data_IF_799440139263
#
_entry.id   IF_799440139263
#
_cell.length_a   1.000
_cell.length_b   1.000
_cell.length_c   1.000
_cell.angle_alpha   90.00
_cell.angle_beta   90.00
_cell.angle_gamma   90.00
#
_symmetry.space_group_name_H-M   'P 1'
#
loop_
_entity.id
_entity.type
_entity.pdbx_description
1 polymer ?
#
# COMPACT_ATOMS: atom_id res chain seq x y z
N UNK A 1 -12.37 14.65 6.17
CA UNK A 1 -11.53 14.87 6.81
C UNK A 1 -10.82 13.86 6.85
N UNK A 2 -9.19 13.94 6.80
CA UNK A 2 -8.49 13.07 6.58
C UNK A 2 -7.87 12.39 7.92
N UNK A 3 -7.92 11.24 8.44
CA UNK A 3 -7.39 10.54 9.64
C UNK A 3 -6.56 9.75 9.67
N UNK A 4 -5.31 10.22 10.44
CA UNK A 4 -3.93 9.01 10.47
C UNK A 4 -4.22 7.88 11.55
N UNK A 5 -3.56 6.44 10.42
CA UNK A 5 -3.66 5.56 11.15
C UNK A 5 -2.39 4.89 11.54
N UNK A 6 -1.80 4.75 12.52
CA UNK A 6 -0.41 4.48 12.47
C UNK A 6 0.15 3.07 12.57
N UNK A 7 0.89 2.42 11.39
CA UNK A 7 1.05 0.76 11.94
C UNK A 7 1.63 0.54 13.17
N UNK A 8 1.16 -0.34 14.09
CA UNK A 8 2.05 -0.35 15.47
C UNK A 8 1.58 -1.78 15.55
N UNK A 9 3.17 -2.33 15.45
CA UNK A 9 3.35 -4.14 15.48
C UNK A 9 2.68 -4.99 14.29
N UNK A 10 1.05 -5.48 14.39
CA UNK A 10 0.82 -5.57 13.64
C UNK A 10 -0.95 -4.82 13.72
N UNK A 11 -1.38 -3.93 14.57
CA UNK A 11 -2.51 -3.28 14.62
C UNK A 11 -2.26 -1.90 14.14
N UNK A 12 -3.22 -1.54 13.66
CA UNK A 12 -3.91 -0.22 12.92
C UNK A 12 -4.35 0.72 13.80
N UNK A 13 -3.97 1.85 13.84
CA UNK A 13 -4.95 2.69 15.21
C UNK A 13 -4.18 3.91 14.66
N UNK A 14 -5.48 4.84 15.46
CA UNK A 14 -5.23 6.11 15.33
C UNK A 14 -4.01 6.69 16.72
N UNK A 15 -3.67 5.67 17.12
CA UNK A 15 -3.05 6.03 18.16
C UNK A 15 -1.87 5.86 18.50
N UNK A 16 -0.63 6.59 17.84
CA UNK A 16 0.54 6.00 18.15
C UNK A 16 1.68 5.39 18.68
N UNK A 17 1.85 4.43 18.44
CA UNK A 17 3.25 4.05 19.18
C UNK A 17 4.21 4.97 19.97
N UNK A 18 4.57 5.32 21.15
CA UNK A 18 5.79 6.26 21.73
C UNK A 18 7.07 5.31 20.89
N UNK A 19 7.60 4.33 21.10
CA UNK A 19 8.72 4.11 21.16
C UNK A 19 8.85 3.16 19.62
N UNK A 20 9.92 3.67 18.67
CA UNK A 20 10.67 3.17 17.34
C UNK A 20 10.46 1.85 17.53
N UNK A 21 10.03 0.77 16.67
CA UNK A 21 10.57 -0.28 16.65
C UNK A 21 10.32 -0.24 14.91
N UNK A 22 10.73 -1.87 14.20
CA UNK A 22 11.25 -2.29 12.83
C UNK A 22 10.74 -3.27 12.71
N UNK A 23 9.53 -3.63 12.01
CA UNK A 23 8.52 -5.00 11.59
C UNK A 23 9.96 -5.16 10.24
N UNK A 24 10.14 -6.76 10.32
CA UNK A 24 10.86 -7.41 9.05
C UNK A 24 9.46 -7.78 8.39
N UNK A 25 9.48 -8.20 7.33
CA UNK A 25 8.65 -8.91 6.57
C UNK A 25 9.08 -9.42 5.07
N UNK A 26 9.37 -10.92 5.03
CA UNK A 26 10.33 -11.57 3.73
C UNK A 26 9.13 -11.54 3.10
N UNK A 27 9.42 -11.03 1.87
CA UNK A 27 8.34 -11.01 0.89
C UNK A 27 8.16 -12.53 0.02
N UNK A 28 6.80 -13.04 -0.15
CA UNK A 28 6.48 -14.34 -0.74
C UNK A 28 6.21 -13.91 -2.35
N UNK A 29 6.72 -14.18 -3.11
CA UNK A 29 7.06 -14.02 -4.62
C UNK A 29 5.79 -14.69 -5.42
N UNK A 30 4.85 -15.64 -4.49
CA UNK A 30 4.02 -16.14 -5.00
C UNK A 30 2.85 -15.60 -4.84
N UNK A 31 2.79 -14.41 -4.31
CA UNK A 31 1.51 -13.68 -3.96
C UNK A 31 1.38 -13.01 -4.91
N UNK A 32 -0.09 -12.98 -5.24
CA UNK A 32 -1.06 -12.87 -6.48
C UNK A 32 -2.43 -11.35 -5.89
N UNK A 33 -2.20 -10.26 -6.60
CA UNK A 33 -3.26 -9.58 -6.03
C UNK A 33 -4.51 -9.94 -7.25
N UNK A 34 -4.30 -11.18 -7.53
CA UNK A 34 -5.06 -11.41 -8.81
C UNK A 34 -6.66 -11.91 -8.12
N UNK A 35 -7.78 -10.74 -8.73
CA UNK A 35 -9.09 -10.93 -8.66
C UNK A 35 -9.51 -11.39 -9.82
N UNK A 36 -9.64 -13.19 -10.06
CA UNK A 36 -10.36 -14.01 -10.67
C UNK A 36 -9.52 -14.01 -11.89
N UNK A 37 -9.80 -14.63 -13.06
CA UNK A 37 -9.29 -14.79 -13.98
C UNK A 37 -8.87 -13.33 -15.34
N UNK A 38 -9.84 -12.70 -14.83
CA UNK A 38 -10.31 -11.56 -16.07
C UNK A 38 -9.46 -9.96 -15.17
N UNK A 39 -9.16 -9.71 -14.20
CA UNK A 39 -8.37 -8.64 -13.37
C UNK A 39 -7.49 -7.56 -14.41
N UNK A 40 -6.73 -8.44 -15.56
CA UNK A 40 -6.18 -7.37 -16.09
C UNK A 40 -6.21 -7.68 -18.21
N UNK A 41 -7.81 -8.30 -18.11
CA UNK A 41 -8.10 -8.41 -19.70
C UNK A 41 -8.39 -6.87 -20.19
N UNK A 42 -7.57 -6.32 -21.27
CA UNK A 42 -7.90 -5.11 -21.72
C UNK A 42 -8.83 -5.29 -22.36
N UNK A 43 -9.54 -5.91 -22.88
CA UNK A 43 -10.44 -6.50 -23.66
C UNK A 43 -12.05 -6.52 -22.87
N UNK A 44 -11.94 -6.76 -21.56
CA UNK A 44 -12.83 -6.47 -20.24
C UNK A 44 -12.27 -5.96 -19.42
N UNK A 45 -12.97 -4.47 -19.44
CA UNK A 45 -13.00 -2.92 -18.92
C UNK A 45 -14.16 -3.13 -17.66
N UNK A 46 -14.79 -4.14 -17.71
CA UNK A 46 -15.86 -4.37 -16.68
C UNK A 46 -15.38 -5.09 -15.87
N UNK A 47 -14.68 -4.83 -14.70
CA UNK A 47 -14.54 -5.48 -13.52
C UNK A 47 -16.24 -6.26 -12.71
N UNK A 48 -16.63 -7.43 -13.15
CA UNK A 48 -18.11 -7.61 -12.78
C UNK A 48 -18.07 -7.42 -10.90
N UNK A 49 -19.12 -7.04 -11.08
CA UNK A 49 -19.31 -6.52 -9.01
C UNK A 49 -19.38 -7.57 -8.20
N UNK A 50 -19.27 -8.78 -9.01
CA UNK A 50 -19.24 -10.49 -8.31
C UNK A 50 -17.73 -10.89 -7.89
N UNK A 51 -17.22 -9.92 -8.69
CA UNK A 51 -15.38 -9.91 -8.80
C UNK A 51 -14.84 -9.12 -7.55
N UNK A 52 -15.71 -8.78 -6.66
CA UNK A 52 -15.18 -7.74 -5.16
C UNK A 52 -15.13 -9.13 -4.57
N UNK A 53 -13.84 -9.73 -4.56
CA UNK A 53 -13.37 -10.87 -4.18
C UNK A 53 -12.47 -11.04 -2.39
N UNK A 54 -13.37 -11.77 -1.98
CA UNK A 54 -12.75 -12.49 -0.52
C UNK A 54 -11.23 -12.45 -0.76
N UNK A 55 -10.30 -11.55 -0.10
CA UNK A 55 -8.82 -11.58 -0.26
C UNK A 55 -7.71 -12.25 0.59
N UNK A 56 -8.78 -13.47 1.73
CA UNK A 56 -8.03 -13.91 2.75
C UNK A 56 -7.04 -15.03 2.53
N UNK A 57 -7.04 -15.73 1.24
CA UNK A 57 -6.14 -16.11 1.09
C UNK A 57 -4.52 -15.26 0.80
N UNK A 58 -5.04 -14.34 -0.13
CA UNK A 58 -3.93 -13.85 -0.63
C UNK A 58 -3.09 -12.78 0.63
N UNK A 59 -3.91 -11.72 1.44
CA UNK A 59 -3.24 -11.56 2.57
C UNK A 59 -2.99 -12.40 3.33
N UNK A 60 -2.97 -13.95 3.42
CA UNK A 60 -2.55 -14.75 4.55
C UNK A 60 -0.42 -14.50 3.88
N UNK A 61 -0.25 -13.85 2.53
CA UNK A 61 1.01 -13.89 2.31
C UNK A 61 1.93 -12.56 2.27
N UNK A 62 0.78 -11.93 3.06
CA UNK A 62 1.06 -10.14 3.37
C UNK A 62 1.69 -9.82 4.35
N UNK A 63 2.54 -8.68 5.17
CA UNK A 63 2.27 -7.90 6.02
C UNK A 63 0.97 -7.23 6.39
N UNK A 64 0.51 -7.79 7.41
CA UNK A 64 -1.03 -7.32 7.59
C UNK A 64 -1.22 -6.33 8.79
N UNK A 65 -1.65 -5.48 8.89
CA UNK A 65 -2.39 -4.29 9.86
C UNK A 65 -3.80 -4.12 9.87
N UNK A 66 -4.33 -4.58 11.14
CA UNK A 66 -6.11 -4.46 11.32
C UNK A 66 -6.24 -3.23 12.57
N UNK A 67 -7.13 -2.70 12.92
CA UNK A 67 -7.54 -1.98 13.59
C UNK A 67 -8.90 -2.92 14.34
N UNK A 68 -8.86 -2.56 15.44
CA UNK A 68 -10.24 -2.86 16.42
C UNK A 68 -11.19 -3.22 15.54
N UNK A 69 -12.45 -4.08 15.80
CA UNK A 69 -13.72 -4.00 15.24
C UNK A 69 -13.76 -2.33 15.85
N UNK A 70 -14.82 -2.10 14.56
CA UNK A 70 -15.04 -0.73 14.63
C UNK A 70 -17.05 -0.62 15.65
N UNK A 71 -16.87 -0.10 16.59
CA UNK A 71 -17.99 0.72 17.25
C UNK A 71 -19.17 0.70 16.58
N UNK A 72 -19.44 1.80 15.40
CA UNK A 72 -20.19 2.06 14.47
C UNK A 72 -19.32 2.02 13.25
N UNK A 73 -20.66 2.28 12.24
CA UNK A 73 -20.38 2.21 10.85
C UNK A 73 -19.30 3.57 10.44
N UNK A 74 -19.07 3.39 9.49
CA UNK A 74 -17.54 4.86 8.88
C UNK A 74 -17.84 4.52 7.42
N UNK A 75 -17.89 5.93 7.08
CA UNK A 75 -17.62 6.16 5.19
C UNK A 75 -16.37 6.25 5.09
N UNK A 76 -15.85 5.64 4.29
CA UNK A 76 -14.25 6.35 3.18
C UNK A 76 -15.16 6.95 2.25
N UNK A 77 -14.54 7.97 1.78
CA UNK A 77 -14.84 8.38 0.72
C UNK A 77 -13.38 9.27 -0.15
N UNK A 78 -12.75 8.90 -1.06
CA UNK A 78 -11.62 9.72 -1.61
C UNK A 78 -10.52 9.01 -1.49
N UNK A 79 -9.51 9.83 -1.46
CA UNK A 79 -8.53 9.14 -1.58
C UNK A 79 -7.73 8.61 -0.35
N UNK A 80 -6.81 6.96 -0.33
CA UNK A 80 -6.42 6.62 1.21
C UNK A 80 -4.79 6.98 0.38
N UNK A 81 -3.84 7.52 1.89
CA UNK A 81 -2.41 8.03 1.59
C UNK A 81 -1.74 7.01 2.02
N UNK A 82 -0.60 6.22 1.72
CA UNK A 82 0.26 5.36 2.67
C UNK A 82 1.50 6.60 2.39
N UNK A 83 1.66 6.41 3.50
CA UNK A 83 3.38 6.71 4.07
C UNK A 83 4.36 5.89 4.71
N UNK A 84 4.89 5.30 4.57
CA UNK A 84 5.88 4.01 4.87
C UNK A 84 7.02 4.50 4.94
N UNK A 85 7.67 4.20 5.81
CA UNK A 85 8.96 4.66 6.63
C UNK A 85 10.28 3.43 6.25
N UNK A 86 10.63 2.87 5.63
CA UNK A 86 11.13 1.62 5.36
C UNK A 86 12.53 1.54 4.16
N UNK A 87 12.91 0.19 4.71
CA UNK A 87 14.34 -0.08 3.68
C UNK A 87 13.98 -1.49 3.29
N UNK A 88 15.44 -1.96 3.00
CA UNK A 88 15.15 -3.63 2.74
C UNK A 88 16.39 -3.76 2.02
N UNK A 89 16.81 -5.35 2.71
CA UNK A 89 18.06 -5.61 2.30
C UNK A 89 18.51 -5.63 0.64
N UNK A 90 17.61 -5.59 -0.01
CA UNK A 90 18.01 -5.16 -1.55
C UNK A 90 17.75 -3.88 -2.13
N UNK A 91 19.10 -3.39 -3.04
CA UNK A 91 18.28 -1.74 -3.19
C UNK A 91 17.55 -1.67 -3.92
N UNK A 92 16.82 -1.84 -4.27
CA UNK A 92 15.25 -1.14 -4.75
C UNK A 92 14.10 -2.48 -4.09
N UNK A 93 13.18 -1.93 -4.06
CA UNK A 93 11.88 -3.45 -4.52
C UNK A 93 10.62 -2.17 -4.85
N UNK A 94 9.69 -3.34 -5.03
CA UNK A 94 8.17 -3.14 -5.59
C UNK A 94 7.23 -3.40 -4.39
N UNK A 95 6.58 -2.41 -4.04
CA UNK A 95 5.48 -2.02 -2.97
C UNK A 95 4.45 -2.29 -3.32
N UNK A 96 3.20 -3.31 -2.74
CA UNK A 96 1.98 -3.10 -3.27
C UNK A 96 1.51 -3.19 -2.14
N UNK A 97 0.46 -2.30 -1.84
CA UNK A 97 -0.54 -1.81 -0.56
C UNK A 97 -1.82 -1.76 -0.83
N UNK A 98 -2.73 -2.97 -0.17
CA UNK A 98 -4.13 -2.77 -0.39
C UNK A 98 -4.73 -2.33 0.97
N UNK A 99 -5.87 -2.03 0.91
CA UNK A 99 -7.17 -1.99 1.28
C UNK A 99 -8.06 -2.44 1.44
N UNK A 100 -8.17 -3.37 2.53
CA UNK A 100 -9.55 -4.35 2.34
C UNK A 100 -11.02 -3.98 3.76
N UNK A 101 -11.86 -4.21 4.01
CA UNK A 101 -12.65 -4.77 4.91
C UNK A 101 -12.76 -5.99 5.16
N UNK A 102 -12.58 -6.34 6.69
CA UNK A 102 -12.64 -7.53 7.58
C UNK A 102 -13.83 -7.59 8.15
N UNK A 103 -14.75 -8.71 7.78
CA UNK A 103 -16.11 -9.14 8.43
C UNK A 103 -15.98 -9.77 9.29
N UNK A 104 -16.82 -9.68 10.01
CA UNK A 104 -16.68 -10.64 11.78
C UNK A 104 -16.63 -12.20 11.39
N UNK A 105 -16.71 -12.83 10.38
CA UNK A 105 -16.46 -14.06 9.77
C UNK A 105 -15.14 -14.24 9.86
N UNK A 106 -13.92 -13.35 9.39
CA UNK A 106 -12.93 -13.17 8.97
C UNK A 106 -12.43 -12.94 7.65
N UNK A 107 -13.68 -12.93 6.84
CA UNK A 107 -13.30 -12.69 5.06
C UNK A 107 -13.17 -11.28 5.17
N UNK A 108 -12.34 -11.23 4.22
CA UNK A 108 -11.67 -9.71 3.40
C UNK A 108 -11.81 -9.84 2.07
N UNK A 109 -12.21 -8.50 2.14
CA UNK A 109 -12.96 -7.76 1.06
C UNK A 109 -12.24 -6.23 0.30
N UNK A 110 -12.41 -6.88 -0.58
CA UNK A 110 -11.05 -5.79 -1.65
C UNK A 110 -11.77 -4.15 -1.64
N UNK A 111 -10.83 -3.23 -0.93
CA UNK A 111 -11.79 -1.59 -1.39
C UNK A 111 -10.80 -1.14 -2.60
N UNK A 112 -9.68 -0.95 -2.22
CA UNK A 112 -8.99 0.05 -3.28
C UNK A 112 -7.04 -0.69 -3.08
N UNK A 113 -6.17 -0.72 -3.77
CA UNK A 113 -4.91 -0.88 -3.67
C UNK A 113 -3.94 0.19 -4.53
N UNK A 114 -2.59 0.68 -4.66
CA UNK A 114 -1.60 1.06 -5.19
C UNK A 114 -0.36 -0.03 -4.74
N UNK A 115 0.49 0.41 -6.37
CA UNK A 115 1.34 -0.25 -6.42
C UNK A 115 2.97 1.51 -6.25
N UNK A 116 4.13 0.89 -5.72
CA UNK A 116 4.91 1.95 -5.99
C UNK A 116 6.33 1.09 -5.69
N UNK A 117 7.17 1.09 -7.08
CA UNK A 117 8.39 1.13 -7.41
C UNK A 117 9.61 2.26 -6.50
N UNK A 118 10.32 1.43 -5.74
CA UNK A 118 11.21 2.79 -4.47
C UNK A 118 11.93 3.59 -4.96
N UNK A 119 12.04 3.13 -6.28
CA UNK A 119 13.07 3.83 -7.35
C UNK A 119 12.35 5.31 -7.12
N UNK A 120 11.03 5.31 -7.32
CA UNK A 120 10.00 6.43 -7.92
C UNK A 120 9.67 6.91 -7.04
N UNK A 121 10.43 7.09 -5.56
CA UNK A 121 10.01 7.73 -4.49
C UNK A 121 9.63 9.11 -4.45
N UNK A 122 10.72 9.75 -5.09
CA UNK A 122 10.15 11.35 -4.78
C UNK A 122 8.98 12.07 -5.57
N UNK A 123 8.74 12.93 -4.30
CA UNK A 123 7.31 13.98 -5.53
C UNK A 123 7.78 14.68 -6.13
N UNK A 124 6.70 15.22 -6.47
CA UNK A 124 6.85 16.59 -7.69
C UNK A 124 6.61 17.40 -6.64
N UNK A 125 7.74 18.59 -6.91
CA UNK A 125 6.92 19.92 -5.90
C UNK A 125 6.19 20.22 -6.34
N UNK A 126 5.23 21.12 -5.53
CA UNK A 126 3.50 21.64 -6.19
C UNK A 126 4.20 22.90 -7.24
N UNK A 127 4.93 23.15 -7.47
CA UNK A 127 5.74 24.58 -8.07
C UNK A 127 5.83 24.06 -9.55
N UNK A 128 6.31 22.50 -9.87
CA UNK A 128 6.78 21.90 -11.06
C UNK A 128 5.23 21.39 -11.38
N UNK A 129 4.21 21.23 -11.00
CA UNK A 129 2.85 20.49 -11.33
C UNK A 129 2.14 22.09 -11.59
N UNK A 130 2.22 23.36 -11.64
CA UNK A 130 2.09 24.32 -11.63
C UNK A 130 2.24 24.84 -12.96
N UNK A 131 2.38 24.55 -14.30
CA UNK A 131 2.17 24.73 -15.44
C UNK A 131 1.50 25.49 -15.97
N UNK A 132 1.33 26.78 -15.36
CA UNK A 132 0.87 27.80 -16.37
C UNK A 132 -0.87 27.62 -16.89
N UNK A 133 -1.20 26.42 -17.00
CA UNK A 133 -3.13 26.05 -17.17
C UNK A 133 -3.93 25.97 -16.05
N UNK A 134 -3.64 25.27 -15.04
CA UNK A 134 -4.54 25.06 -13.82
C UNK A 134 -3.61 25.53 -12.27
N UNK A 135 -4.23 26.32 -11.89
CA UNK A 135 -3.94 26.96 -10.70
C UNK A 135 -4.65 25.76 -9.84
N UNK A 136 -4.21 24.58 -9.72
CA UNK A 136 -4.62 23.39 -8.58
C UNK A 136 -3.52 22.98 -8.00
N UNK A 137 -3.06 23.17 -7.15
CA UNK A 137 -2.21 22.61 -6.10
C UNK A 137 -2.69 21.46 -5.89
N UNK A 138 -2.29 19.64 -6.61
CA UNK A 138 -2.40 18.79 -5.69
C UNK A 138 -2.61 18.50 -3.94
N UNK A 139 -3.31 17.92 -3.82
CA UNK A 139 -3.19 17.55 -2.50
C UNK A 139 -2.80 15.95 -2.24
N UNK A 140 -2.48 15.47 -3.10
CA UNK A 140 -1.95 14.02 -3.40
C UNK A 140 -1.21 14.05 -3.22
N UNK A 141 0.00 13.09 -3.09
CA UNK A 141 1.27 13.01 -3.15
C UNK A 141 1.73 12.23 -4.45
N UNK A 142 1.99 12.83 -5.92
CA UNK A 142 2.35 12.73 -7.25
C UNK A 142 4.08 12.40 -7.49
N UNK A 143 4.08 11.29 -7.59
CA UNK A 143 5.47 10.60 -7.51
C UNK A 143 6.31 11.27 -9.61
N UNK A 144 7.70 11.83 -9.32
CA UNK A 144 8.10 12.76 -10.47
C UNK A 144 8.79 11.29 -10.95
N UNK A 145 7.95 11.03 -12.56
CA UNK A 145 8.51 10.05 -13.25
C UNK A 145 9.20 10.64 -14.29
N UNK A 146 9.84 11.24 -14.31
CA UNK A 146 11.14 12.18 -15.41
C UNK A 146 12.39 10.88 -14.37
N UNK A 147 13.09 10.81 -15.59
CA UNK A 147 14.08 9.83 -16.02
C UNK A 147 15.58 10.32 -14.79
N UNK A 148 15.50 11.51 -14.63
CA UNK A 148 16.49 12.17 -13.83
C UNK A 148 15.72 12.25 -12.27
N UNK A 149 14.85 11.72 -11.94
CA UNK A 149 14.60 11.46 -10.54
C UNK A 149 14.34 9.67 -10.17
N UNK A 150 14.67 9.07 -11.06
CA UNK A 150 14.46 7.83 -10.86
C UNK A 150 15.78 7.54 -9.82
N UNK A 151 15.90 6.83 -8.89
CA UNK A 151 16.68 6.11 -8.17
C UNK A 151 16.43 4.82 -8.46
N UNK A 152 17.97 4.23 -9.06
CA UNK A 152 18.12 2.92 -9.06
C UNK A 152 18.27 2.17 -7.90
N UNK A 153 18.73 2.79 -6.81
CA UNK A 153 19.14 2.01 -5.44
C UNK A 153 18.92 2.81 -4.12
N UNK A 154 17.57 2.88 -3.89
CA UNK A 154 16.78 4.03 -2.72
C UNK A 154 17.05 3.20 -1.75
N UNK A 155 17.36 2.11 -1.47
CA UNK A 155 17.89 0.99 -0.35
C UNK A 155 19.18 0.96 0.45
N UNK A 156 20.06 1.56 -0.76
CA UNK A 156 21.61 1.07 -0.94
C UNK A 156 22.26 1.17 0.87
N UNK A 157 23.10 0.70 1.02
CA UNK A 157 23.92 0.27 1.99
C UNK A 157 22.83 0.13 3.49
N UNK A 158 21.37 -0.17 3.08
CA UNK A 158 20.40 -0.33 4.17
C UNK A 158 19.47 1.35 4.58
N UNK A 159 19.46 2.27 3.44
CA UNK A 159 19.00 3.32 3.64
C UNK A 159 18.02 3.41 4.05
N UNK A 160 16.88 4.13 4.61
CA UNK A 160 15.48 4.16 5.36
C UNK A 160 15.03 5.81 3.76
N UNK A 161 14.07 5.12 3.48
CA UNK A 161 12.98 5.78 2.24
C UNK A 161 11.58 5.85 3.22
N UNK A 162 11.25 7.06 2.77
CA UNK A 162 9.84 7.50 2.88
C UNK A 162 9.03 7.57 1.94
N UNK A 163 8.38 6.53 1.57
CA UNK A 163 7.48 6.08 0.58
C UNK A 163 6.30 6.61 0.70
N UNK A 164 5.58 7.79 -0.23
CA UNK A 164 4.84 8.53 0.19
C UNK A 164 3.63 8.38 -1.50
N UNK A 165 2.44 7.86 -1.32
CA UNK A 165 1.80 7.46 -2.36
C UNK A 165 0.18 7.50 -2.02
N UNK A 166 -0.84 7.93 -3.16
CA UNK A 166 -2.28 7.40 -2.68
C UNK A 166 -2.46 5.84 -3.20
N UNK A 167 -3.78 5.37 -3.24
CA UNK A 167 -4.24 4.07 -3.60
C UNK A 167 -5.45 4.50 -4.48
N UNK A 168 -5.86 4.40 -5.14
CA UNK A 168 -7.04 4.68 -6.15
C UNK A 168 -8.30 4.81 -4.96
N UNK A 169 -8.84 6.05 -6.15
CA UNK A 169 -10.47 6.72 -4.80
C UNK A 169 -11.14 5.80 -5.09
N UNK A 170 -12.19 5.41 -3.73
CA UNK A 170 -12.78 5.11 -3.93
C UNK A 170 -13.90 5.52 -2.64
N UNK A 171 -15.44 5.13 -3.07
CA UNK A 171 -16.61 5.25 -1.72
C UNK A 171 -16.86 3.63 -1.35
N UNK A 172 -16.85 3.52 0.76
CA UNK A 172 -17.23 2.24 1.03
C UNK A 172 -17.29 2.71 2.35
N UNK A 173 -18.30 1.84 2.67
CA UNK A 173 -19.15 1.90 3.64
C UNK A 173 -18.68 0.46 4.62
N UNK A 174 -18.28 0.77 5.67
CA UNK A 174 -17.79 -0.22 7.08
C UNK A 174 -18.93 -0.25 7.86
N UNK A 175 -19.25 -1.11 7.72
CA UNK A 175 -20.38 -2.11 8.64
C UNK A 175 -19.42 -1.75 10.09
N UNK A 176 -20.73 -1.82 11.36
CA UNK A 176 -20.61 -1.78 12.67
C UNK A 176 -19.54 -3.33 12.65
N UNK A 177 -18.84 -3.71 13.58
CA UNK A 177 -18.10 -5.15 13.90
C UNK A 177 -17.06 -5.14 12.93
N UNK A 178 -17.29 -4.53 11.64
CA UNK A 178 -15.80 -4.52 10.53
C UNK A 178 -14.32 -4.18 10.84
N UNK A 179 -13.29 -4.67 10.50
CA UNK A 179 -12.35 -3.69 10.72
C UNK A 179 -11.90 -3.54 9.21
N UNK A 180 -11.02 -2.35 9.31
CA UNK A 180 -10.09 -1.78 8.58
C UNK A 180 -8.65 -2.64 8.24
N UNK A 181 -8.43 -2.90 7.24
CA UNK A 181 -6.91 -3.57 7.19
C UNK A 181 -6.08 -3.51 6.40
N UNK A 182 -4.84 -3.21 6.22
CA UNK A 182 -4.17 -2.70 5.21
C UNK A 182 -3.28 -3.99 5.21
N UNK A 183 -2.56 -4.61 4.08
CA UNK A 183 -1.86 -5.76 3.38
C UNK A 183 -1.12 -4.57 2.53
N UNK A 184 0.41 -5.06 3.01
CA UNK A 184 1.38 -4.71 2.37
C UNK A 184 2.07 -6.35 1.51
N UNK A 185 2.57 -5.77 0.34
CA UNK A 185 3.40 -7.26 -0.05
C UNK A 185 4.63 -6.37 -1.46
N UNK A 186 5.65 -7.66 -1.51
CA UNK A 186 6.44 -7.27 -2.28
C UNK A 186 6.30 -7.98 -3.77
N UNK A 187 5.28 -8.40 -4.19
CA UNK A 187 5.28 -8.99 -5.38
C UNK A 187 3.86 -9.13 -5.69
N UNK A 188 3.37 -8.97 -6.98
CA UNK A 188 2.06 -9.49 -7.35
C UNK A 188 2.10 -9.98 -8.67
N UNK A 189 2.86 -11.63 -8.82
CA UNK A 189 3.20 -12.18 -9.90
C UNK A 189 2.49 -12.22 -11.07
N UNK A 190 1.11 -12.27 -11.52
CA UNK A 190 0.40 -12.37 -12.16
C UNK A 190 -0.35 -11.19 -12.59
N UNK A 191 -0.03 -10.15 -12.35
CA UNK A 191 -0.07 -8.39 -13.06
C UNK A 191 0.73 -7.95 -13.16
N UNK A 192 2.33 -8.14 -12.42
CA UNK A 192 3.46 -7.26 -12.67
C UNK A 192 4.62 -8.29 -13.03
N UNK A 193 5.89 -7.75 -13.61
CA UNK A 193 6.59 -7.96 -13.73
C UNK A 193 7.39 -8.02 -12.07
N UNK A 194 8.47 -8.81 -11.91
CA UNK A 194 9.39 -8.88 -10.60
C UNK A 194 10.21 -7.39 -11.31
N UNK A 195 10.48 -6.63 -9.61
CA UNK A 195 11.72 -5.85 -9.92
C UNK A 195 12.86 -6.71 -9.75
N UNK A 196 13.50 -5.94 -11.19
CA UNK A 196 14.70 -6.98 -11.52
C UNK A 196 16.45 -6.98 -10.37
N UNK A 197 15.47 -6.29 -8.88
CA UNK A 197 16.86 -6.54 -8.35
C UNK A 197 16.47 -6.97 -6.84
N UNK A 198 15.35 -7.61 -7.39
CA UNK A 198 14.74 -9.07 -6.49
C UNK A 198 14.69 -10.10 -6.96
N UNK A 199 14.79 -9.70 -8.48
CA UNK A 199 14.27 -11.33 -8.98
C UNK A 199 15.10 -10.95 -10.81
N UNK A 200 16.05 -11.32 -10.92
CA UNK A 200 16.83 -10.61 -12.29
C UNK A 200 16.57 -11.30 -13.30
N UNK A 201 15.49 -12.23 -13.59
CA UNK A 201 15.35 -13.32 -14.81
C UNK A 201 13.83 -12.99 -14.95
N UNK A 202 13.25 -12.23 -13.95
CA UNK A 202 11.74 -12.04 -13.87
C UNK A 202 11.59 -13.66 -13.65
N UNK A 203 11.64 -14.03 -12.71
CA UNK A 203 11.21 -15.80 -12.61
C UNK A 203 10.84 -15.91 -10.88
N UNK A 204 10.26 -16.79 -10.23
CA UNK A 204 10.36 -17.23 -8.85
C UNK A 204 11.32 -17.95 -8.94
N UNK A 205 11.84 -18.51 -9.36
CA UNK A 205 13.18 -19.43 -9.06
C UNK A 205 14.68 -18.01 -9.02
N UNK A 206 14.32 -17.33 -9.58
CA UNK A 206 15.14 -16.49 -9.57
C UNK A 206 15.04 -15.24 -8.34
N UNK A 207 14.35 -15.50 -7.86
CA UNK A 207 14.44 -14.56 -6.60
C UNK A 207 14.86 -14.72 -5.83
N UNK A 208 15.56 -13.54 -5.10
CA UNK A 208 16.46 -13.72 -3.85
C UNK A 208 15.43 -13.49 -2.61
N UNK A 209 16.10 -13.92 -1.70
CA UNK A 209 15.73 -13.80 0.19
C UNK A 209 15.26 -12.07 0.34
N UNK A 210 14.19 -11.46 0.03
CA UNK A 210 13.80 -10.22 0.21
C UNK A 210 13.08 -9.72 1.25
N UNK A 211 13.76 -9.14 2.26
CA UNK A 211 13.15 -7.97 3.28
C UNK A 211 12.73 -6.87 3.34
N UNK A 212 12.03 -6.56 3.94
CA UNK A 212 11.55 -5.37 4.61
C UNK A 212 11.47 -4.69 5.52
N UNK A 213 12.40 -3.85 5.88
CA UNK A 213 12.23 -3.44 7.72
C UNK A 213 11.26 -2.20 7.49
N UNK A 214 9.95 -2.54 8.07
CA UNK A 214 9.26 -1.03 8.09
C UNK A 214 9.14 -0.73 9.59
N UNK A 215 9.61 0.90 9.51
CA UNK A 215 9.41 1.43 10.45
C UNK A 215 8.30 1.79 11.01
N UNK A 216 7.67 1.33 12.29
CA UNK A 216 6.68 1.43 13.15
C UNK A 216 6.91 2.58 14.75
N UNK A 217 5.71 3.11 15.00
CA UNK A 217 5.73 4.20 16.07
C UNK A 217 7.06 5.20 16.36
N UNK A 218 7.03 5.64 17.38
CA UNK A 218 8.21 7.09 17.10
C UNK A 218 7.83 8.02 16.19
N UNK A 219 9.13 8.95 16.08
CA UNK A 219 8.64 10.44 14.94
C UNK A 219 8.37 9.70 13.66
N UNK A 220 9.18 8.89 12.99
CA UNK A 220 8.86 8.02 11.75
C UNK A 220 8.31 7.19 11.40
N UNK A 221 7.17 6.65 12.47
CA UNK A 221 6.35 5.71 12.12
C UNK A 221 5.53 5.77 10.98
N UNK A 222 5.27 4.70 10.67
CA UNK A 222 4.44 4.28 9.08
C UNK A 222 2.99 4.69 9.77
N UNK A 223 2.46 5.41 8.57
CA UNK A 223 0.90 5.45 8.78
C UNK A 223 0.14 5.49 7.40
N UNK A 224 -0.77 5.52 7.03
CA UNK A 224 -1.63 5.60 6.42
C UNK A 224 -2.61 6.72 6.62
N UNK A 225 -3.36 7.56 5.65
CA UNK A 225 -4.46 8.06 5.79
C UNK A 225 -5.56 8.13 5.38
N UNK A 226 -6.61 7.85 5.93
CA UNK A 226 -7.63 7.87 5.85
C UNK A 226 -8.68 8.43 5.31
N UNK A 227 -9.80 8.91 4.02
CA UNK A 227 -10.34 9.93 4.55
C UNK A 227 -11.93 9.19 4.58
N UNK A 228 -12.15 9.47 6.04
CA UNK A 228 -13.22 8.25 6.65
C UNK A 228 -13.89 9.04 7.29
N UNK A 229 -15.33 9.06 7.90
CA UNK A 229 -15.73 9.83 8.38
C UNK A 229 -17.39 8.96 9.29
N UNK A 230 -17.52 9.23 10.33
CA UNK A 230 -18.68 8.53 11.09
C UNK A 230 -19.90 8.92 10.58
N UNK A 231 -20.91 7.64 10.17
CA UNK A 231 -21.70 8.16 9.47
C UNK A 231 -22.78 8.86 10.91
N UNK A 232 -23.50 9.72 10.91
CA UNK A 232 -24.26 10.41 11.59
C UNK A 232 -25.64 9.81 12.21
#
# INVERSE_FOLDING_TARGET
TQRKYFLNSKILSQKKAKNKDTIVYSVDFTHSGRYGENKLNPNNAVISMKDILERSAQDSKCLVFETEPMETEKILTGYPIVNLNMSSNLSNADIYVYLTDVAPDGKSYYIAEAQLRAGWHRLVDNDELVNGAFDVKPELPWQSFKQLDYDPEPFKNGKYQTLRFNLKPHSWKFKKGHKIRISIAGADKDNFEFNPASCPENTISSCLNTDFYITTGGNSGSYIELPIRNTN
#
